data_IF_635875857797
#
_entry.id   IF_635875857797
#
_cell.length_a   1.000
_cell.length_b   1.000
_cell.length_c   1.000
_cell.angle_alpha   90.00
_cell.angle_beta   90.00
_cell.angle_gamma   90.00
#
_symmetry.space_group_name_H-M   'P 1'
#
loop_
_entity.id
_entity.type
_entity.pdbx_description
1 polymer ?
#
# COMPACT_ATOMS: atom_id res chain seq x y z
N UNK A 1 -30.25 -16.82 21.93
CA UNK A 1 -29.38 -17.50 22.11
C UNK A 1 -28.33 -16.90 21.65
N UNK A 2 -27.80 -16.53 22.74
CA UNK A 2 -25.99 -15.18 22.04
C UNK A 2 -24.93 -16.19 22.47
N UNK A 3 -24.39 -16.47 21.15
CA UNK A 3 -23.26 -16.73 21.09
C UNK A 3 -22.01 -15.92 21.72
N UNK A 4 -21.47 -17.13 22.86
CA UNK A 4 -20.59 -16.20 23.86
C UNK A 4 -19.09 -16.87 23.09
N UNK A 5 -18.44 -15.67 22.58
CA UNK A 5 -16.99 -16.57 21.81
C UNK A 5 -15.81 -15.61 23.15
N UNK A 6 -15.22 -16.70 24.08
CA UNK A 6 -14.04 -15.93 24.88
C UNK A 6 -12.74 -16.87 24.02
N UNK A 7 -12.01 -15.84 23.32
CA UNK A 7 -10.64 -16.62 23.01
C UNK A 7 -10.20 -17.76 24.06
N UNK A 8 -10.09 -19.01 23.63
CA UNK A 8 -9.32 -20.19 23.69
C UNK A 8 -7.80 -19.86 24.09
N UNK A 9 -7.43 -20.43 25.55
CA UNK A 9 -6.42 -20.39 26.06
C UNK A 9 -4.71 -20.32 25.19
N UNK A 10 -4.89 -20.50 24.18
CA UNK A 10 -4.24 -20.88 23.01
C UNK A 10 -3.10 -20.09 22.33
N UNK A 11 -4.51 -18.79 21.96
CA UNK A 11 -3.87 -17.70 21.48
C UNK A 11 -3.34 -16.51 22.62
N UNK A 12 -3.19 -16.64 23.70
CA UNK A 12 -2.66 -16.11 24.64
C UNK A 12 -0.98 -16.39 25.01
N UNK A 13 -0.39 -17.49 24.46
CA UNK A 13 0.92 -18.07 24.50
C UNK A 13 1.93 -17.73 23.61
N UNK A 14 1.51 -17.23 22.38
CA UNK A 14 2.15 -16.74 21.21
C UNK A 14 2.70 -14.78 21.46
N UNK A 15 2.28 -14.72 22.40
CA UNK A 15 2.55 -13.08 22.63
C UNK A 15 4.05 -13.29 23.36
N UNK A 16 4.94 -14.12 23.89
CA UNK A 16 6.09 -13.66 24.75
C UNK A 16 6.97 -13.69 23.56
N UNK A 17 7.91 -12.69 22.75
CA UNK A 17 9.19 -13.21 22.48
C UNK A 17 10.26 -13.58 23.76
N UNK A 18 10.91 -14.36 23.25
CA UNK A 18 12.24 -14.64 24.28
C UNK A 18 13.43 -13.89 24.60
N UNK A 19 12.86 -12.74 24.06
CA UNK A 19 14.07 -11.45 23.70
C UNK A 19 13.73 -9.98 23.94
N UNK A 20 12.69 -9.87 25.11
CA UNK A 20 12.34 -8.30 25.10
C UNK A 20 12.97 -7.17 25.17
N UNK A 21 14.39 -7.86 24.22
CA UNK A 21 15.62 -6.23 24.51
C UNK A 21 15.55 -5.76 23.31
N UNK A 22 15.14 -6.34 21.97
CA UNK A 22 14.82 -5.92 21.06
C UNK A 22 13.43 -4.78 20.52
N UNK A 23 12.75 -4.87 20.89
CA UNK A 23 11.32 -4.60 20.76
C UNK A 23 11.39 -2.95 21.35
N UNK A 24 12.26 -2.97 22.82
CA UNK A 24 12.50 -1.28 23.56
C UNK A 24 13.28 -0.58 22.69
N UNK A 25 14.55 -0.95 21.83
CA UNK A 25 15.02 0.49 21.06
C UNK A 25 14.54 0.77 19.49
N UNK A 26 13.06 0.05 19.00
CA UNK A 26 12.67 0.76 17.79
C UNK A 26 11.21 1.73 17.83
N UNK A 27 10.94 1.42 19.61
CA UNK A 27 9.84 2.21 19.92
C UNK A 27 10.39 4.28 20.18
N UNK A 28 12.16 4.20 20.60
CA UNK A 28 13.06 4.96 21.16
C UNK A 28 12.91 5.81 19.88
N UNK A 29 13.26 5.29 18.71
CA UNK A 29 13.51 5.80 17.18
C UNK A 29 12.25 6.75 17.23
N UNK A 30 11.10 6.31 17.14
CA UNK A 30 9.73 7.11 16.33
C UNK A 30 9.77 7.57 17.91
N UNK A 31 10.06 7.60 19.36
CA UNK A 31 9.77 9.15 19.78
C UNK A 31 10.47 10.07 19.50
N UNK A 32 12.19 9.74 19.03
CA UNK A 32 13.13 10.65 18.47
C UNK A 32 12.37 11.86 16.90
N UNK A 33 12.04 11.29 16.40
CA UNK A 33 11.19 11.63 15.20
C UNK A 33 9.99 12.71 15.35
N UNK A 34 9.02 12.14 16.11
CA UNK A 34 7.81 13.02 16.54
C UNK A 34 8.14 13.91 17.39
N UNK A 35 9.07 14.70 17.91
CA UNK A 35 9.52 15.88 19.19
C UNK A 35 10.32 16.79 18.51
N UNK A 36 11.06 17.07 17.83
CA UNK A 36 11.45 18.55 17.53
C UNK A 36 11.33 19.31 16.29
N UNK A 37 10.45 20.50 15.67
CA UNK A 37 10.51 20.96 14.69
C UNK A 37 11.95 22.38 14.81
N UNK A 38 13.18 21.91 14.21
CA UNK A 38 14.23 22.71 14.53
C UNK A 38 13.81 24.11 13.92
N UNK A 39 14.30 25.05 14.22
CA UNK A 39 13.93 26.29 13.31
C UNK A 39 14.72 26.65 12.23
N UNK A 40 14.30 26.27 11.10
CA UNK A 40 14.69 26.63 9.60
C UNK A 40 14.53 28.04 9.91
N UNK A 41 15.77 28.72 9.74
CA UNK A 41 16.36 29.81 10.11
C UNK A 41 15.66 30.69 8.47
N UNK A 42 15.01 31.81 8.71
CA UNK A 42 14.49 32.55 7.65
C UNK A 42 15.59 33.45 7.09
N UNK A 43 16.17 33.03 5.74
CA UNK A 43 16.92 33.82 5.14
C UNK A 43 16.11 33.98 3.82
N UNK A 44 15.51 35.20 3.34
CA UNK A 44 15.22 35.67 1.88
C UNK A 44 14.48 34.63 1.34
N UNK A 45 12.65 35.24 1.13
CA UNK A 45 12.18 34.55 0.36
C UNK A 45 12.23 35.10 -1.26
N UNK A 46 12.97 34.39 -1.86
CA UNK A 46 13.12 34.37 -3.48
C UNK A 46 11.36 33.96 -4.09
N UNK A 47 11.17 35.14 -4.50
CA UNK A 47 9.48 35.01 -5.09
C UNK A 47 9.94 34.97 -6.73
N UNK A 48 10.85 34.06 -7.36
CA UNK A 48 11.16 33.55 -8.51
C UNK A 48 9.95 32.64 -9.28
N UNK A 49 9.44 32.79 -10.81
CA UNK A 49 8.51 32.15 -10.95
C UNK A 49 8.48 30.46 -10.97
N UNK A 50 7.59 29.66 -10.64
CA UNK A 50 7.38 28.25 -10.32
C UNK A 50 8.87 27.25 -11.44
N UNK A 51 9.85 26.86 -10.53
CA UNK A 51 11.00 25.78 -10.83
C UNK A 51 10.01 24.90 -10.77
N UNK A 52 9.83 24.41 -11.98
CA UNK A 52 9.76 22.90 -12.82
C UNK A 52 11.35 22.61 -12.99
N UNK A 53 11.55 20.83 -12.68
CA UNK A 53 12.89 20.68 -13.40
C UNK A 53 12.49 18.94 -13.75
N UNK A 54 12.43 18.40 -14.69
CA UNK A 54 12.05 17.23 -14.81
C UNK A 54 13.50 16.13 -15.06
N UNK A 55 13.45 15.21 -14.57
CA UNK A 55 14.68 13.83 -14.95
C UNK A 55 14.33 12.49 -14.90
N UNK A 56 15.17 11.50 -15.30
CA UNK A 56 14.65 9.98 -15.85
C UNK A 56 15.13 9.63 -14.16
N UNK A 57 14.11 8.34 -13.58
CA UNK A 57 15.02 7.28 -12.78
C UNK A 57 15.90 6.70 -13.82
N UNK A 58 16.34 5.76 -12.79
CA UNK A 58 16.94 4.41 -13.60
C UNK A 58 16.36 3.54 -13.92
N UNK A 59 14.80 3.34 -13.76
CA UNK A 59 13.96 2.48 -14.28
C UNK A 59 13.55 3.55 -15.39
N UNK A 60 14.33 4.55 -15.96
CA UNK A 60 13.34 5.84 -16.87
C UNK A 60 11.99 6.14 -16.71
N UNK A 61 11.65 5.99 -15.46
CA UNK A 61 10.50 6.65 -14.70
C UNK A 61 10.39 7.96 -14.94
N UNK A 62 9.93 8.68 -15.04
CA UNK A 62 10.01 10.65 -15.07
C UNK A 62 9.43 11.35 -13.82
N UNK A 63 10.78 11.74 -13.04
CA UNK A 63 10.04 12.21 -11.87
C UNK A 63 10.42 13.64 -12.00
N UNK A 64 9.46 14.65 -11.65
CA UNK A 64 9.44 15.47 -11.36
C UNK A 64 8.97 16.35 -10.50
N UNK A 65 10.40 17.74 -10.45
CA UNK A 65 9.52 18.65 -9.21
C UNK A 65 9.07 19.85 -9.44
N UNK A 66 7.90 19.82 -8.74
CA UNK A 66 6.80 21.18 -8.70
C UNK A 66 6.47 21.66 -7.17
N UNK A 67 6.27 22.66 -7.04
CA UNK A 67 6.01 23.43 -5.77
C UNK A 67 6.85 22.82 -4.61
N UNK A 68 7.93 22.38 -4.63
CA UNK A 68 8.87 21.51 -3.56
C UNK A 68 8.74 20.46 -3.37
N UNK A 69 7.71 19.75 -4.13
CA UNK A 69 7.10 18.38 -3.98
C UNK A 69 7.74 17.29 -5.46
N UNK A 70 8.26 16.64 -5.26
CA UNK A 70 8.97 15.36 -5.92
C UNK A 70 7.66 14.30 -6.37
N UNK A 71 7.54 14.74 -7.85
CA UNK A 71 6.44 13.55 -8.17
C UNK A 71 6.72 12.23 -9.02
N UNK A 72 6.57 11.17 -9.01
CA UNK A 72 6.78 9.87 -9.90
C UNK A 72 5.72 10.22 -10.88
N UNK A 73 5.67 10.59 -12.05
CA UNK A 73 5.21 10.42 -13.42
C UNK A 73 5.01 9.59 -13.99
N UNK A 74 3.64 9.32 -14.42
CA UNK A 74 3.17 7.51 -15.12
C UNK A 74 3.94 7.91 -16.57
N UNK A 75 3.81 6.91 -16.53
CA UNK A 75 4.21 6.53 -18.09
C UNK A 75 3.30 6.45 -19.25
N UNK A 76 3.22 7.61 -19.90
CA UNK A 76 1.44 7.57 -21.12
C UNK A 76 0.65 8.10 -20.61
N UNK A 77 0.77 9.38 -19.04
CA UNK A 77 -0.18 8.92 -18.32
C UNK A 77 0.15 10.54 -17.72
N UNK A 78 -0.25 11.46 -17.51
CA UNK A 78 -0.88 12.72 -16.52
C UNK A 78 -0.57 12.39 -15.12
N UNK A 79 -1.41 11.56 -14.48
CA UNK A 79 -1.43 11.20 -13.19
C UNK A 79 0.46 11.44 -12.83
N UNK A 80 0.68 12.12 -11.61
CA UNK A 80 1.48 11.80 -10.70
C UNK A 80 1.22 11.73 -9.43
N UNK A 81 2.58 10.73 -8.36
CA UNK A 81 2.29 10.51 -7.29
C UNK A 81 3.34 11.36 -6.58
N UNK A 82 3.29 11.61 -5.37
CA UNK A 82 4.55 12.10 -4.47
C UNK A 82 5.46 11.03 -4.44
N UNK A 83 6.67 11.56 -4.36
CA UNK A 83 7.60 10.51 -3.71
C UNK A 83 8.59 11.06 -2.48
N UNK A 84 8.41 12.18 -2.11
CA UNK A 84 8.89 13.10 -1.11
C UNK A 84 9.31 12.38 0.10
N UNK A 85 9.98 12.85 1.54
CA UNK A 85 9.89 11.89 2.69
C UNK A 85 8.22 12.45 3.16
N UNK A 86 7.53 13.31 2.91
CA UNK A 86 6.10 13.62 3.24
C UNK A 86 5.68 12.08 2.95
N UNK A 87 5.52 12.19 1.77
CA UNK A 87 4.72 11.01 1.60
C UNK A 87 5.05 9.72 1.97
N UNK A 88 6.31 9.14 1.72
CA UNK A 88 7.16 8.05 2.56
C UNK A 88 6.39 7.92 4.12
N UNK A 89 6.60 8.81 4.74
CA UNK A 89 6.18 8.85 6.09
C UNK A 89 4.33 8.43 6.59
N UNK A 90 3.78 8.88 5.20
CA UNK A 90 2.43 8.85 4.79
C UNK A 90 2.06 7.24 4.83
N UNK A 91 3.51 6.57 4.10
CA UNK A 91 3.27 5.46 3.88
C UNK A 91 3.59 4.32 4.75
N UNK A 92 4.31 4.89 5.54
CA UNK A 92 5.18 4.12 6.67
C UNK A 92 3.75 4.14 7.83
N UNK A 93 3.13 5.28 7.99
CA UNK A 93 2.12 5.18 9.19
C UNK A 93 1.00 4.27 8.53
N UNK A 94 0.93 4.27 7.46
CA UNK A 94 -0.55 3.60 6.80
C UNK A 94 -0.33 1.72 7.04
N UNK A 95 1.16 1.68 6.75
CA UNK A 95 1.74 0.20 6.92
C UNK A 95 1.29 0.14 8.59
N UNK A 96 2.39 0.69 9.61
CA UNK A 96 1.54 0.38 10.70
C UNK A 96 0.72 0.40 11.20
N UNK A 97 -0.49 0.83 10.79
CA UNK A 97 -1.91 1.23 11.10
C UNK A 97 -2.15 -0.27 10.46
N UNK A 98 -2.08 -0.62 9.56
CA UNK A 98 -2.69 -2.18 8.68
C UNK A 98 -1.74 -2.92 9.51
N UNK A 99 -1.03 -3.08 10.17
CA UNK A 99 0.01 -3.97 10.97
C UNK A 99 -0.62 -4.04 12.67
N UNK A 100 -1.18 -2.95 12.92
CA UNK A 100 -1.74 -3.05 14.29
C UNK A 100 -3.36 -3.84 13.83
N UNK A 101 -4.00 -3.01 13.00
CA UNK A 101 -5.50 -3.36 12.75
C UNK A 101 -5.22 -5.02 12.38
N UNK A 102 -4.67 -5.47 11.30
CA UNK A 102 -4.61 -7.24 11.18
C UNK A 102 -3.78 -8.02 12.28
N UNK A 103 -3.20 -7.16 13.06
CA UNK A 103 -2.09 -8.57 14.49
C UNK A 103 -0.28 -7.99 13.52
N UNK A 104 -0.54 -8.77 12.14
CA UNK A 104 0.70 -8.81 11.39
C UNK A 104 1.01 -8.17 10.24
N UNK A 105 2.20 -8.03 9.69
CA UNK A 105 2.43 -7.38 8.47
C UNK A 105 1.62 -8.02 6.95
N UNK A 106 0.89 -9.11 7.31
CA UNK A 106 0.15 -10.20 6.35
C UNK A 106 -0.72 -10.66 6.78
N UNK A 107 -1.68 -11.29 5.94
CA UNK A 107 -2.61 -11.65 5.75
C UNK A 107 -2.83 -13.27 5.18
N UNK A 108 -4.02 -14.06 5.12
CA UNK A 108 -4.04 -15.15 4.84
C UNK A 108 -3.25 -16.25 5.78
N UNK A 109 -3.16 -17.50 5.06
CA UNK A 109 -2.60 -18.68 5.45
C UNK A 109 -0.42 -18.47 5.26
N UNK A 110 0.19 -17.59 5.59
CA UNK A 110 1.35 -17.12 4.92
C UNK A 110 2.00 -18.11 6.02
N UNK A 111 1.82 -18.41 7.11
CA UNK A 111 2.67 -19.42 7.98
C UNK A 111 2.63 -20.53 7.21
N UNK A 112 1.61 -21.23 6.65
CA UNK A 112 1.33 -22.37 6.28
C UNK A 112 2.66 -22.89 5.17
N UNK A 113 2.89 -21.52 4.27
CA UNK A 113 3.70 -21.52 3.21
C UNK A 113 4.99 -21.69 3.80
N UNK A 114 5.22 -20.67 4.81
CA UNK A 114 6.76 -20.38 5.27
C UNK A 114 7.49 -21.07 6.25
N UNK A 115 6.82 -22.23 7.02
CA UNK A 115 6.65 -23.04 8.09
C UNK A 115 8.07 -23.84 7.60
N UNK A 116 7.84 -24.44 6.22
CA UNK A 116 9.15 -25.32 5.56
C UNK A 116 10.22 -24.64 4.87
N UNK A 117 10.32 -23.42 5.05
CA UNK A 117 11.57 -23.06 5.09
C UNK A 117 13.35 -23.13 5.82
N UNK A 118 13.94 -23.48 5.19
CA UNK A 118 15.02 -23.45 6.13
C UNK A 118 16.37 -23.35 5.29
N UNK A 119 17.81 -23.41 6.11
CA UNK A 119 18.94 -22.66 5.40
C UNK A 119 18.84 -23.48 4.53
N UNK A 120 18.88 -24.72 4.61
CA UNK A 120 19.13 -25.21 2.80
C UNK A 120 17.99 -25.35 1.31
N UNK A 121 16.71 -24.58 1.76
CA UNK A 121 15.83 -24.86 0.91
C UNK A 121 14.94 -23.51 1.52
N UNK A 122 15.50 -22.33 1.43
CA UNK A 122 14.73 -21.19 1.21
C UNK A 122 14.06 -20.34 0.64
N UNK A 123 12.64 -20.20 1.20
CA UNK A 123 11.88 -19.96 0.94
C UNK A 123 12.01 -18.63 0.03
N UNK A 124 11.03 -17.86 -0.67
CA UNK A 124 11.07 -16.60 -1.56
C UNK A 124 9.84 -15.94 -1.77
N UNK A 125 9.56 -14.93 -1.17
CA UNK A 125 8.76 -13.61 -0.99
C UNK A 125 9.35 -12.64 -2.02
N UNK A 126 8.27 -11.98 -3.17
CA UNK A 126 8.30 -11.18 -4.03
C UNK A 126 7.22 -9.73 -3.48
N UNK A 127 7.58 -8.50 -3.03
CA UNK A 127 7.01 -7.88 -2.82
C UNK A 127 6.92 -7.20 -4.33
N UNK A 128 5.87 -6.41 -4.80
CA UNK A 128 5.22 -6.23 -5.79
C UNK A 128 5.26 -4.81 -6.13
N UNK A 129 5.46 -3.09 -6.31
CA UNK A 129 5.63 -2.30 -5.67
C UNK A 129 5.70 -2.05 -4.20
N UNK A 130 7.10 -2.14 -3.65
CA UNK A 130 7.22 -2.38 -2.74
C UNK A 130 7.22 -0.82 -1.89
N UNK A 131 7.29 -0.01 -2.78
CA UNK A 131 7.57 1.66 -2.04
C UNK A 131 8.38 2.17 -1.32
N UNK A 132 8.59 2.15 0.05
CA UNK A 132 9.71 2.41 1.33
C UNK A 132 10.12 1.35 1.58
N UNK A 133 9.76 0.33 1.06
CA UNK A 133 10.39 -1.34 1.69
C UNK A 133 10.19 -1.47 2.97
N UNK A 134 9.23 -0.69 3.82
CA UNK A 134 8.54 -1.11 4.99
C UNK A 134 8.10 -2.70 5.27
N UNK A 135 6.91 -3.24 4.27
CA UNK A 135 6.75 -4.47 4.09
C UNK A 135 7.78 -5.81 4.10
N UNK A 136 7.98 -5.30 3.09
CA UNK A 136 9.72 -6.61 3.17
C UNK A 136 10.20 -6.46 3.60
N UNK A 137 10.95 -5.09 4.40
CA UNK A 137 11.87 -5.70 5.49
C UNK A 137 11.01 -5.77 7.22
N UNK A 138 9.57 -5.61 7.40
CA UNK A 138 9.07 -6.15 8.36
C UNK A 138 8.90 -8.05 7.70
N UNK A 139 8.55 -8.21 6.83
CA UNK A 139 8.86 -9.83 6.79
C UNK A 139 9.99 -10.18 7.01
N UNK A 140 11.41 -9.84 6.46
CA UNK A 140 12.62 -9.88 6.20
C UNK A 140 12.89 -10.39 7.62
N UNK A 141 12.51 -9.28 8.86
CA UNK A 141 12.88 -9.30 10.48
C UNK A 141 11.80 -10.56 10.71
N UNK A 142 10.23 -10.76 10.30
CA UNK A 142 9.70 -12.00 10.40
C UNK A 142 10.44 -13.27 10.51
N UNK A 143 10.49 -13.37 9.32
CA UNK A 143 11.17 -14.77 8.61
C UNK A 143 12.42 -15.03 8.38
N UNK A 144 13.73 -14.75 9.17
CA UNK A 144 15.05 -14.82 9.32
C UNK A 144 15.97 -16.18 8.14
N UNK A 145 14.86 -16.89 7.86
CA UNK A 145 15.15 -18.18 6.92
C UNK A 145 14.73 -18.32 5.15
N UNK A 146 13.69 -16.76 5.29
CA UNK A 146 13.05 -16.34 4.18
C UNK A 146 13.77 -15.37 2.96
N UNK A 147 13.97 -15.39 1.52
CA UNK A 147 14.61 -14.53 0.86
C UNK A 147 13.48 -13.74 0.82
N UNK A 148 13.85 -12.07 1.08
CA UNK A 148 12.54 -11.21 0.24
C UNK A 148 12.97 -10.41 -0.42
N UNK A 149 12.65 -10.32 -1.24
CA UNK A 149 13.12 -9.17 -2.34
C UNK A 149 11.40 -8.31 -2.86
N UNK A 150 12.08 -6.87 -2.66
CA UNK A 150 10.96 -5.80 -3.02
C UNK A 150 11.82 -5.00 -4.70
N UNK A 151 10.22 -4.93 -5.22
CA UNK A 151 10.66 -4.22 -6.20
C UNK A 151 9.51 -3.13 -6.24
N UNK A 152 10.63 -2.00 -6.98
CA UNK A 152 9.87 -0.76 -7.10
C UNK A 152 10.31 -0.34 -8.45
N UNK A 153 9.52 1.06 -9.04
CA UNK A 153 10.28 1.80 -10.05
C UNK A 153 11.02 2.86 -9.50
N UNK A 154 10.83 3.04 -8.59
CA UNK A 154 11.16 4.10 -7.75
C UNK A 154 12.51 4.22 -6.61
N UNK A 155 13.73 4.70 -6.59
CA UNK A 155 15.11 4.41 -5.48
C UNK A 155 14.65 5.07 -4.15
N UNK A 156 13.52 4.62 -3.38
CA UNK A 156 13.21 4.98 -2.24
C UNK A 156 13.62 4.48 -1.01
N UNK A 157 14.13 2.93 -1.39
CA UNK A 157 13.93 2.61 0.12
C UNK A 157 15.48 2.44 0.58
N UNK A 158 15.55 2.19 2.14
CA UNK A 158 16.80 1.91 2.79
C UNK A 158 17.60 1.27 2.14
N UNK A 159 18.90 1.80 2.45
CA UNK A 159 20.36 0.94 2.38
C UNK A 159 20.24 0.12 3.52
N UNK A 160 19.95 0.53 4.57
CA UNK A 160 20.16 -0.49 5.84
C UNK A 160 19.11 -1.52 5.87
N UNK A 161 19.41 -2.73 5.70
CA UNK A 161 18.05 -3.50 5.61
C UNK A 161 18.66 -4.68 6.04
N UNK A 162 17.20 -5.94 6.34
CA UNK A 162 17.96 -6.99 6.85
C UNK A 162 19.02 -7.83 6.13
N UNK A 163 19.56 -9.07 6.91
CA UNK A 163 20.28 -9.68 5.65
C UNK A 163 19.66 -10.57 4.33
N UNK A 164 18.61 -10.50 4.99
CA UNK A 164 17.95 -11.51 3.51
C UNK A 164 16.90 -10.44 3.29
N UNK A 165 16.88 -9.43 2.78
CA UNK A 165 16.22 -8.69 2.04
C UNK A 165 17.05 -7.50 1.22
N UNK A 166 16.58 -7.29 -0.01
CA UNK A 166 17.11 -6.65 -1.40
C UNK A 166 15.99 -6.13 -2.06
N UNK A 167 16.70 -5.08 -2.24
CA UNK A 167 15.68 -4.31 -2.92
C UNK A 167 15.85 -4.08 -4.47
N UNK A 168 15.25 -4.25 -5.74
CA UNK A 168 15.67 -4.02 -7.20
C UNK A 168 14.67 -2.65 -7.63
N UNK A 169 15.57 -1.70 -8.70
CA UNK A 169 14.61 -0.90 -8.91
C UNK A 169 14.03 -1.89 -10.96
N UNK A 170 12.52 -2.01 -10.62
CA UNK A 170 11.95 -2.51 -11.86
C UNK A 170 10.52 -1.91 -12.37
N UNK A 171 10.25 -1.57 -13.70
CA UNK A 171 9.07 -1.23 -14.60
C UNK A 171 8.10 -2.53 -14.11
N UNK A 172 7.58 -2.52 -13.18
CA UNK A 172 6.21 -3.65 -13.06
C UNK A 172 5.63 -3.77 -14.59
N UNK A 173 5.37 -2.85 -15.12
CA UNK A 173 4.56 -3.23 -16.74
C UNK A 173 5.14 -4.05 -17.72
N UNK A 174 6.51 -4.12 -17.07
CA UNK A 174 7.50 -5.33 -18.08
C UNK A 174 7.82 -6.81 -17.98
N UNK A 175 8.05 -7.05 -18.11
CA UNK A 175 8.49 -8.42 -17.56
C UNK A 175 9.79 -8.77 -16.78
N UNK A 176 9.73 -8.82 -15.69
CA UNK A 176 10.64 -9.41 -14.41
C UNK A 176 11.56 -9.97 -14.95
N UNK A 177 13.08 -9.99 -14.53
CA UNK A 177 14.00 -10.42 -14.91
C UNK A 177 14.18 -12.03 -13.77
N UNK A 178 12.82 -12.49 -13.48
CA UNK A 178 12.80 -13.98 -12.62
C UNK A 178 12.58 -14.84 -13.34
N UNK A 179 12.70 -15.79 -13.09
CA UNK A 179 12.92 -17.58 -14.00
C UNK A 179 11.21 -17.48 -13.33
N UNK A 180 9.59 -18.36 -14.07
CA UNK A 180 8.79 -18.66 -14.02
C UNK A 180 8.58 -19.32 -12.63
N UNK A 181 8.19 -19.54 -12.05
CA UNK A 181 7.86 -20.38 -10.58
C UNK A 181 9.13 -20.54 -9.59
N UNK A 182 9.03 -19.10 -9.80
CA UNK A 182 10.35 -18.93 -8.66
C UNK A 182 10.26 -18.41 -7.28
N UNK A 183 8.96 -17.54 -6.95
CA UNK A 183 8.41 -17.26 -5.69
C UNK A 183 7.63 -17.81 -5.09
N UNK A 184 7.61 -18.05 -3.52
CA UNK A 184 6.57 -19.06 -2.62
C UNK A 184 5.65 -17.91 -2.21
N UNK A 185 5.77 -16.84 -1.87
CA UNK A 185 5.04 -15.97 -1.89
C UNK A 185 4.96 -14.96 -2.77
N UNK A 186 3.91 -14.07 -3.55
CA UNK A 186 4.14 -12.89 -3.93
C UNK A 186 3.06 -11.86 -3.25
N UNK A 187 3.31 -10.51 -2.55
CA UNK A 187 2.58 -9.37 -2.20
C UNK A 187 2.24 -8.44 -2.54
N UNK A 188 0.82 -7.78 -3.07
CA UNK A 188 0.67 -6.68 -3.75
C UNK A 188 -0.09 -6.23 -2.87
N UNK A 189 0.22 -4.57 -2.55
CA UNK A 189 -0.60 -3.15 -1.78
C UNK A 189 -0.60 -2.37 -2.41
N UNK A 190 -1.55 -1.82 -2.69
CA UNK A 190 -2.09 0.09 -2.86
C UNK A 190 -1.72 0.39 -4.12
N UNK A 191 -1.23 -0.53 -5.50
CA UNK A 191 -0.48 -0.73 -6.51
C UNK A 191 -1.90 -0.38 -7.41
N UNK A 192 -2.95 -0.72 -7.23
CA UNK A 192 -4.02 -0.89 -8.60
C UNK A 192 -4.39 0.71 -9.15
N UNK A 193 -4.27 1.71 -8.32
CA UNK A 193 -4.23 3.30 -8.72
C UNK A 193 -3.26 3.96 -9.14
N UNK A 194 -1.88 3.06 -9.11
CA UNK A 194 -0.29 3.21 -9.54
C UNK A 194 0.07 3.05 -11.28
N UNK A 195 -0.50 2.25 -12.12
CA UNK A 195 -0.43 1.49 -12.81
C UNK A 195 -1.14 1.07 -13.83
N UNK A 196 -1.06 1.62 -15.10
CA UNK A 196 -2.35 1.15 -16.05
C UNK A 196 -3.10 -0.22 -16.66
N UNK A 197 -2.17 -1.25 -15.93
CA UNK A 197 -2.64 -2.67 -16.31
C UNK A 197 -2.26 -3.43 -15.10
N UNK A 198 -3.38 -2.93 -13.99
CA UNK A 198 -3.30 -3.68 -12.87
C UNK A 198 -3.40 -5.25 -13.25
N UNK A 199 -4.56 -5.88 -14.29
CA UNK A 199 -4.20 -7.45 -14.46
C UNK A 199 -3.22 -7.67 -14.89
N UNK A 200 -2.43 -6.86 -15.92
CA UNK A 200 -1.03 -7.89 -16.42
C UNK A 200 -0.51 -7.81 -14.91
N UNK A 201 -0.36 -7.61 -14.16
CA UNK A 201 0.49 -7.41 -13.36
C UNK A 201 0.51 -8.25 -12.10
N UNK A 202 -1.08 -8.80 -12.27
CA UNK A 202 -1.88 -9.62 -11.75
C UNK A 202 -1.37 -10.89 -12.51
N UNK A 203 -1.45 -11.40 -13.38
CA UNK A 203 -1.21 -12.57 -14.71
C UNK A 203 0.36 -12.59 -14.42
N UNK A 204 1.34 -11.53 -14.39
CA UNK A 204 2.99 -11.32 -13.86
C UNK A 204 3.08 -12.54 -12.78
N UNK A 205 2.51 -11.87 -11.83
CA UNK A 205 2.57 -12.41 -10.45
C UNK A 205 2.39 -13.53 -10.69
N UNK A 206 1.09 -14.41 -11.20
CA UNK A 206 0.56 -15.48 -11.52
C UNK A 206 1.53 -16.54 -11.76
N UNK A 207 2.28 -15.93 -12.76
CA UNK A 207 3.42 -16.50 -13.75
C UNK A 207 4.36 -17.00 -12.32
N UNK A 208 4.85 -16.17 -12.01
CA UNK A 208 5.98 -16.00 -11.44
C UNK A 208 5.90 -17.04 -9.66
N UNK A 209 5.08 -17.13 -9.27
CA UNK A 209 4.34 -18.26 -8.51
C UNK A 209 4.78 -19.26 -8.14
N UNK A 210 5.21 -20.23 -7.37
CA UNK A 210 4.87 -21.50 -7.57
C UNK A 210 3.89 -22.40 -6.87
N UNK A 211 3.95 -23.55 -7.62
CA UNK A 211 2.64 -24.39 -7.32
C UNK A 211 2.91 -24.83 -5.56
N UNK A 212 1.13 -24.42 -5.24
CA UNK A 212 1.02 -23.95 -3.59
C UNK A 212 1.86 -22.68 -3.31
N UNK A 213 2.34 -21.74 -4.27
CA UNK A 213 2.40 -20.69 -3.81
C UNK A 213 0.91 -19.69 -3.27
N UNK A 214 1.25 -18.47 -2.31
CA UNK A 214 0.34 -17.45 -1.99
C UNK A 214 0.51 -16.28 -3.09
N UNK A 215 -0.22 -15.82 -3.57
CA UNK A 215 -0.49 -14.45 -3.72
C UNK A 215 -1.42 -13.76 -3.00
N UNK A 216 -0.75 -12.48 -2.26
CA UNK A 216 -1.41 -11.75 -1.29
C UNK A 216 -1.82 -9.84 -1.99
N UNK A 217 -2.50 -10.08 -1.86
CA UNK A 217 -3.38 -8.24 -2.29
C UNK A 217 -4.23 -7.84 -1.30
N UNK A 218 -3.77 -6.70 -1.48
CA UNK A 218 -4.61 -5.31 -0.25
C UNK A 218 -4.66 -4.33 -0.98
N UNK A 219 -5.81 -4.02 -1.23
CA UNK A 219 -6.42 -3.33 -2.01
C UNK A 219 -7.48 -2.29 -1.65
N UNK A 220 -7.72 -1.05 -2.13
CA UNK A 220 -9.00 -0.41 -2.32
C UNK A 220 -9.87 -0.30 -3.54
N UNK A 221 -10.11 -1.69 -3.94
CA UNK A 221 -10.66 -1.68 -5.60
C UNK A 221 -11.76 -0.44 -5.74
N UNK A 222 -12.40 -0.55 -6.77
CA UNK A 222 -13.58 0.51 -7.65
C UNK A 222 -13.29 2.21 -6.86
N UNK A 223 -12.19 2.69 -6.29
CA UNK A 223 -12.01 3.71 -5.31
C UNK A 223 -13.45 3.79 -4.47
N UNK A 224 -13.74 2.82 -3.79
CA UNK A 224 -14.63 2.91 -2.87
C UNK A 224 -14.62 4.24 -2.01
N UNK A 225 -15.62 5.39 -1.92
CA UNK A 225 -15.10 6.35 -1.04
C UNK A 225 -15.67 5.71 0.56
N UNK A 226 -14.66 6.72 1.68
CA UNK A 226 -15.16 6.53 2.29
C UNK A 226 -16.49 6.39 3.39
N UNK A 227 -17.58 5.87 3.93
CA UNK A 227 -19.21 5.94 3.96
C UNK A 227 -19.51 4.94 5.57
N UNK A 228 -20.61 5.58 5.62
CA UNK A 228 -21.37 5.48 7.07
C UNK A 228 -21.44 3.92 7.06
N UNK A 229 -21.65 3.21 8.29
CA UNK A 229 -22.41 2.30 9.10
C UNK A 229 -23.19 1.46 7.97
N UNK A 230 -24.17 2.59 7.38
CA UNK A 230 -25.12 2.57 6.55
C UNK A 230 -25.09 2.22 5.09
N UNK A 231 -23.59 1.85 4.48
CA UNK A 231 -23.15 1.98 3.26
C UNK A 231 -23.48 3.72 2.62
N UNK A 232 -23.73 4.40 3.82
CA UNK A 232 -23.88 6.40 2.77
C UNK A 232 -22.49 6.79 2.61
N UNK A 233 -22.57 7.31 1.47
CA UNK A 233 -21.24 8.18 1.06
C UNK A 233 -21.68 9.94 1.63
N UNK A 234 -21.22 10.51 2.41
CA UNK A 234 -20.80 12.04 2.65
C UNK A 234 -20.96 12.92 1.14
N UNK A 235 -21.70 14.00 0.93
CA UNK A 235 -21.74 15.13 -0.52
C UNK A 235 -20.66 15.15 -0.25
N UNK A 236 -19.71 15.70 0.56
CA UNK A 236 -18.04 16.28 0.58
C UNK A 236 -17.11 15.20 -0.21
N UNK A 237 -17.19 13.72 0.85
CA UNK A 237 -16.57 12.41 0.35
C UNK A 237 -17.02 12.26 -1.52
N UNK A 238 -18.49 12.30 -1.40
CA UNK A 238 -18.49 12.00 -2.46
C UNK A 238 -18.31 12.94 -3.94
N UNK A 239 -18.33 14.05 -3.70
CA UNK A 239 -17.65 14.95 -4.56
C UNK A 239 -15.74 15.05 -5.00
N UNK A 240 -15.07 14.60 -3.93
CA UNK A 240 -14.09 14.38 -3.97
C UNK A 240 -13.92 13.68 -4.71
N UNK A 241 -14.15 12.08 -4.53
CA UNK A 241 -13.98 11.40 -4.92
C UNK A 241 -14.59 10.72 -6.64
N UNK A 242 -15.37 11.62 -6.91
CA UNK A 242 -15.85 11.98 -8.38
C UNK A 242 -14.93 12.79 -9.04
N UNK A 243 -14.25 13.63 -8.77
CA UNK A 243 -13.56 14.65 -9.11
C UNK A 243 -12.23 13.83 -9.24
N UNK A 244 -11.79 12.98 -8.04
CA UNK A 244 -10.35 12.38 -8.15
C UNK A 244 -10.81 10.77 -9.34
N UNK A 245 -11.66 10.66 -9.17
CA UNK A 245 -12.24 9.24 -10.77
C UNK A 245 -12.12 10.07 -12.13
N UNK A 246 -12.57 11.20 -12.02
CA UNK A 246 -12.45 11.95 -13.46
C UNK A 246 -11.69 11.61 -13.60
N UNK A 247 -10.16 12.65 -12.94
CA UNK A 247 -8.98 13.16 -13.23
C UNK A 247 -7.98 12.07 -13.41
N UNK A 248 -8.06 10.70 -12.69
CA UNK A 248 -7.44 9.12 -13.04
C UNK A 248 -7.86 9.03 -14.20
N UNK A 249 -9.22 9.07 -14.57
CA UNK A 249 -9.25 8.57 -16.03
C UNK A 249 -8.64 9.69 -17.27
N UNK A 250 -9.15 10.90 -17.14
CA UNK A 250 -8.54 11.86 -17.77
C UNK A 250 -7.00 11.86 -18.09
N UNK A 251 -6.28 11.01 -16.78
CA UNK A 251 -4.94 11.16 -17.00
C UNK A 251 -4.32 10.17 -17.40
N UNK A 252 -5.51 8.99 -18.24
CA UNK A 252 -5.14 7.79 -19.47
C UNK A 252 -4.43 6.51 -18.37
N UNK A 253 -5.11 6.54 -17.02
CA UNK A 253 -5.51 5.70 -16.20
C UNK A 253 -6.97 4.79 -16.19
N UNK A 254 -6.91 3.25 -16.13
CA UNK A 254 -8.09 2.59 -15.71
C UNK A 254 -8.78 2.38 -14.36
N UNK A 255 -9.69 2.78 -14.12
CA UNK A 255 -10.02 2.03 -12.32
C UNK A 255 -9.72 0.80 -12.45
N UNK A 256 -9.26 -0.21 -11.94
CA UNK A 256 -9.30 -1.73 -12.04
C UNK A 256 -10.74 -2.05 -11.23
N UNK A 257 -11.51 -2.44 -11.75
CA UNK A 257 -12.74 -3.06 -10.82
C UNK A 257 -12.23 -4.60 -10.15
N UNK A 258 -12.75 -4.83 -8.62
CA UNK A 258 -12.88 -6.09 -8.43
C UNK A 258 -13.15 -7.16 -9.25
N UNK A 259 -13.89 -6.91 -10.30
CA UNK A 259 -14.77 -7.85 -10.74
C UNK A 259 -12.79 -8.37 -11.73
N UNK A 260 -12.79 -7.46 -12.51
CA UNK A 260 -11.72 -7.76 -13.39
C UNK A 260 -10.34 -8.37 -12.62
N UNK A 261 -10.24 -8.11 -12.08
CA UNK A 261 -9.05 -8.70 -10.75
C UNK A 261 -9.60 -10.53 -10.44
N UNK A 262 -10.97 -10.67 -9.57
CA UNK A 262 -11.40 -11.59 -9.84
C UNK A 262 -10.83 -12.52 -11.34
N UNK A 263 -11.90 -11.94 -12.50
CA UNK A 263 -11.28 -12.32 -13.77
C UNK A 263 -10.22 -13.00 -14.14
N UNK A 264 -9.13 -12.06 -13.74
CA UNK A 264 -7.55 -12.16 -13.86
C UNK A 264 -7.24 -13.62 -12.61
N UNK A 265 -7.47 -13.79 -11.60
CA UNK A 265 -7.34 -14.45 -10.52
C UNK A 265 -7.71 -15.79 -10.89
N UNK A 266 -8.83 -16.11 -11.58
CA UNK A 266 -9.71 -17.70 -11.59
C UNK A 266 -8.72 -18.71 -12.41
N UNK A 267 -7.98 -18.18 -13.20
CA UNK A 267 -6.87 -19.30 -13.55
C UNK A 267 -5.79 -19.49 -12.47
N UNK A 268 -5.51 -18.91 -11.21
CA UNK A 268 -4.45 -18.85 -10.06
C UNK A 268 -5.06 -20.10 -8.96
N UNK A 269 -6.25 -20.19 -8.99
CA UNK A 269 -6.64 -21.17 -7.40
C UNK A 269 -8.19 -20.69 -6.78
N UNK A 270 -8.40 -20.82 -5.80
CA UNK A 270 -9.66 -20.14 -5.52
C UNK A 270 -8.99 -19.23 -4.61
N UNK A 271 -10.27 -18.19 -5.36
CA UNK A 271 -9.98 -16.82 -4.34
C UNK A 271 -10.68 -16.51 -3.02
N UNK A 272 -9.71 -16.17 -1.75
CA UNK A 272 -10.38 -16.01 -0.34
C UNK A 272 -10.15 -14.42 -0.07
N UNK A 273 -11.15 -14.07 0.99
CA UNK A 273 -10.21 -12.92 1.77
C UNK A 273 -11.34 -12.24 2.40
N UNK A 274 -11.46 -11.23 2.47
CA UNK A 274 -11.91 -10.26 3.56
C UNK A 274 -12.49 -8.91 3.00
N UNK A 275 -14.12 -8.00 3.35
CA UNK A 275 -13.77 -6.71 3.21
C UNK A 275 -13.27 -6.50 4.68
N UNK A 276 -12.60 -5.22 4.77
CA UNK A 276 -11.74 -4.99 6.22
C UNK A 276 -12.53 -3.42 6.12
N UNK A 277 -13.28 -2.96 7.12
CA UNK A 277 -13.75 -1.95 7.30
C UNK A 277 -12.55 -1.34 8.39
N UNK A 278 -12.23 0.03 8.28
CA UNK A 278 -11.44 0.58 9.73
C UNK A 278 -11.76 1.69 9.49
N UNK A 279 -12.03 2.03 11.07
CA UNK A 279 -12.40 3.77 11.19
C UNK A 279 -11.92 4.70 10.81
N UNK A 280 -12.48 6.01 10.48
CA UNK A 280 -11.64 7.27 10.71
C UNK A 280 -12.34 8.01 11.47
N UNK A 281 -11.34 8.83 12.52
CA UNK A 281 -11.52 9.67 14.14
C UNK A 281 -12.39 9.15 15.00
N UNK A 282 -13.11 7.89 14.51
CA UNK A 282 -13.86 7.23 15.75
C UNK A 282 -13.29 5.94 15.97
N UNK A 283 -13.70 5.35 17.35
CA UNK A 283 -13.20 4.14 17.63
C UNK A 283 -13.48 4.10 19.02
N UNK A 284 -13.18 2.83 19.78
CA UNK A 284 -13.61 2.34 20.91
C UNK A 284 -12.72 1.63 21.19
N UNK A 285 -12.07 1.38 22.53
CA UNK A 285 -10.97 0.65 23.27
C UNK A 285 -9.90 0.83 22.64
N UNK A 286 -9.28 -0.28 21.98
CA UNK A 286 -8.18 -0.40 20.85
C UNK A 286 -8.15 0.47 19.44
N UNK A 287 -9.35 0.66 19.07
CA UNK A 287 -9.81 1.18 17.65
C UNK A 287 -9.35 2.88 17.98
N UNK A 288 -9.51 2.99 19.31
CA UNK A 288 -9.42 4.90 19.58
C UNK A 288 -7.97 5.33 19.08
N UNK A 289 -7.03 4.68 18.78
CA UNK A 289 -5.57 5.17 18.51
C UNK A 289 -5.66 5.26 17.17
N UNK A 290 -6.34 4.06 16.96
CA UNK A 290 -6.37 3.31 15.13
C UNK A 290 -6.52 4.48 14.48
N UNK A 291 -8.13 4.42 14.72
CA UNK A 291 -9.00 5.32 13.82
C UNK A 291 -8.20 6.85 13.56
N UNK A 292 -7.74 7.62 14.62
CA UNK A 292 -6.91 8.74 14.70
C UNK A 292 -6.02 9.01 13.76
N UNK A 293 -5.05 7.81 14.08
CA UNK A 293 -3.50 7.57 13.06
C UNK A 293 -4.57 7.58 11.30
N UNK A 294 -5.22 6.89 11.16
CA UNK A 294 -6.54 6.96 10.17
C UNK A 294 -6.64 7.69 9.24
N UNK A 295 -7.71 8.82 10.37
CA UNK A 295 -7.71 10.48 9.62
C UNK A 295 -6.84 11.12 9.47
N UNK A 296 -5.56 11.17 10.31
CA UNK A 296 -4.61 11.82 9.94
C UNK A 296 -3.90 11.10 8.50
N UNK A 297 -3.65 10.07 8.82
CA UNK A 297 -3.39 9.18 7.00
C UNK A 297 -4.12 9.70 6.19
N UNK A 298 -5.55 9.67 6.48
CA UNK A 298 -6.26 10.04 5.20
C UNK A 298 -6.83 11.72 4.60
N UNK A 299 -6.00 12.50 5.69
CA UNK A 299 -6.19 13.74 5.60
C UNK A 299 -4.31 14.10 4.22
N UNK A 300 -3.42 13.09 4.51
CA UNK A 300 -2.46 13.85 4.19
C UNK A 300 -2.70 12.73 2.27
N UNK A 301 -3.44 11.70 2.12
CA UNK A 301 -3.71 11.00 1.09
C UNK A 301 -4.48 12.16 0.18
N UNK A 302 -4.98 12.49 0.74
CA UNK A 302 -5.79 14.33 -0.29
C UNK A 302 -4.49 15.21 -0.89
N UNK A 303 -3.72 15.23 0.00
CA UNK A 303 -2.64 16.20 -0.55
C UNK A 303 -2.12 15.00 -1.64
N UNK A 304 -2.03 14.03 -1.30
CA UNK A 304 -1.16 13.18 -2.32
C UNK A 304 -2.05 13.45 -3.43
N UNK A 305 -3.43 13.21 -3.87
CA UNK A 305 -3.42 13.48 -4.83
C UNK A 305 -3.88 14.99 -5.58
N UNK A 306 -3.11 15.39 -5.05
CA UNK A 306 -3.75 17.27 -6.09
C UNK A 306 -2.83 17.38 -7.36
N UNK A 307 -1.71 16.89 -7.08
CA UNK A 307 -0.93 16.71 -9.11
C UNK A 307 -2.14 15.95 -10.04
N UNK A 308 -2.38 14.52 -9.64
CA UNK A 308 -3.63 13.93 -10.29
C UNK A 308 -4.63 14.73 -10.67
N UNK A 309 -5.05 15.41 -9.64
CA UNK A 309 -6.00 15.85 -10.02
C UNK A 309 -6.32 17.70 -10.59
N UNK A 310 -5.34 18.10 -10.57
CA UNK A 310 -4.76 19.47 -11.16
C UNK A 310 -4.47 19.67 -12.48
N UNK A 311 -2.90 18.71 -12.44
CA UNK A 311 -2.33 18.74 -13.95
C UNK A 311 -3.49 17.17 -14.53
N UNK A 312 -3.65 16.64 -14.03
CA UNK A 312 -4.37 15.27 -15.14
C UNK A 312 -6.26 15.47 -15.12
N UNK A 313 -6.64 16.32 -13.99
CA UNK A 313 -8.45 16.54 -14.30
C UNK A 313 -8.09 17.56 -14.98
N UNK A 314 -7.51 18.87 -14.95
CA UNK A 314 -7.76 20.15 -15.33
C UNK A 314 -8.06 20.98 -14.20
N UNK A 315 -8.47 20.71 -13.12
CA UNK A 315 -8.60 21.77 -12.13
C UNK A 315 -7.86 22.73 -11.33
N UNK A 316 -8.39 23.71 -10.64
CA UNK A 316 -7.51 24.81 -10.09
C UNK A 316 -6.69 24.53 -9.06
N UNK A 317 -5.61 24.95 -8.10
CA UNK A 317 -5.58 24.99 -7.08
C UNK A 317 -7.21 25.25 -5.88
N UNK A 318 -7.57 26.18 -6.33
CA UNK A 318 -8.51 26.94 -5.15
C UNK A 318 -9.69 25.98 -5.70
N UNK A 319 -10.28 25.02 -6.80
CA UNK A 319 -11.28 24.18 -6.45
C UNK A 319 -10.95 22.95 -6.32
N UNK A 320 -9.63 22.31 -5.92
CA UNK A 320 -8.83 21.69 -5.16
C UNK A 320 -9.24 21.49 -3.62
N UNK A 321 -8.91 22.83 -3.15
CA UNK A 321 -8.64 23.07 -1.70
C UNK A 321 -10.29 23.13 -1.04
N UNK A 322 -11.24 23.81 -2.03
CA UNK A 322 -12.64 23.31 -1.99
C UNK A 322 -13.00 22.18 -1.66
N UNK A 323 -12.83 21.04 -2.72
CA UNK A 323 -13.28 19.66 -2.61
C UNK A 323 -12.52 19.13 -1.29
N UNK A 324 -11.15 19.47 -1.21
CA UNK A 324 -10.38 18.57 -0.11
C UNK A 324 -11.12 19.46 1.49
N UNK A 325 -11.48 20.47 1.62
CA UNK A 325 -11.96 20.58 2.61
C UNK A 325 -13.50 20.67 2.78
N UNK A 326 -14.19 20.20 1.58
CA UNK A 326 -15.26 19.78 2.04
C UNK A 326 -15.28 17.98 2.18
N UNK A 327 -14.05 17.55 1.74
CA UNK A 327 -14.33 16.11 2.05
C UNK A 327 -13.82 16.04 4.14
N UNK A 328 -12.41 16.94 4.39
CA UNK A 328 -12.22 16.91 5.74
C UNK A 328 -13.74 17.16 6.80
N UNK A 329 -14.21 18.27 6.50
CA UNK A 329 -15.46 18.64 7.05
C UNK A 329 -16.09 17.14 7.19
N UNK A 330 -16.12 16.15 6.12
CA UNK A 330 -17.59 15.35 6.48
C UNK A 330 -16.34 14.54 7.19
N UNK A 331 -15.42 13.53 6.90
CA UNK A 331 -14.35 13.40 7.88
C UNK A 331 -14.91 13.63 9.44
N UNK A 332 -14.91 14.86 9.49
CA UNK A 332 -14.72 15.41 10.88
C UNK A 332 -15.99 15.19 11.44
N UNK A 333 -17.00 14.81 10.82
CA UNK A 333 -18.56 15.19 11.27
C UNK A 333 -19.37 13.86 11.49
N UNK A 334 -19.13 12.98 10.65
CA UNK A 334 -19.61 11.51 10.08
C UNK A 334 -18.89 10.67 10.79
N UNK A 335 -19.44 9.74 11.21
CA UNK A 335 -18.72 8.05 11.73
C UNK A 335 -18.50 7.61 10.29
N UNK A 336 -17.05 7.86 9.56
CA UNK A 336 -16.97 6.93 8.69
C UNK A 336 -15.88 5.75 8.72
N UNK A 337 -15.91 4.92 7.46
CA UNK A 337 -14.89 3.61 7.59
C UNK A 337 -14.66 3.43 6.35
N UNK A 338 -13.26 3.67 6.42
CA UNK A 338 -12.31 3.01 5.01
C UNK A 338 -12.64 1.65 4.75
N UNK A 339 -12.74 0.87 3.23
CA UNK A 339 -12.83 -0.50 2.76
C UNK A 339 -11.81 -1.06 2.14
N UNK A 340 -11.24 -1.40 2.66
CA UNK A 340 -9.76 -2.36 2.11
C UNK A 340 -10.35 -4.13 1.42
N UNK A 341 -10.14 -4.33 0.80
CA UNK A 341 -10.00 -5.70 0.21
C UNK A 341 -8.97 -6.68 0.39
N UNK A 342 -9.11 -7.52 1.42
CA UNK A 342 -8.03 -8.07 1.66
C UNK A 342 -8.08 -9.52 1.16
N UNK A 343 -7.48 -10.18 -0.29
CA UNK A 343 -7.46 -10.98 -0.83
C UNK A 343 -6.14 -11.63 -1.13
N UNK A 344 -7.01 -13.17 -1.14
CA UNK A 344 -5.35 -14.14 -1.22
C UNK A 344 -6.03 -15.15 -2.26
N UNK A 345 -5.13 -15.84 -2.95
CA UNK A 345 -5.40 -17.10 -3.74
C UNK A 345 -4.06 -17.59 -3.61
N UNK A 346 -4.33 -19.24 -3.53
CA UNK A 346 -3.47 -20.16 -3.14
C UNK A 346 -3.66 -21.03 -4.47
N UNK A 347 -1.65 -21.09 -5.47
CA UNK A 347 -2.16 -21.91 -6.48
C UNK A 347 -2.15 -23.11 -6.57
N UNK A 348 -2.57 -23.82 -7.07
CA UNK A 348 -2.73 -25.27 -7.35
C UNK A 348 -1.68 -25.92 -7.33
N UNK A 349 -1.25 -26.65 -6.77
CA UNK A 349 -0.18 -28.04 -7.10
C UNK A 349 0.19 -28.42 -8.22
N UNK A 350 -0.59 -28.92 -9.45
CA UNK A 350 -0.89 -29.05 -10.48
C UNK A 350 -1.60 -28.23 -11.44
N UNK A 351 -1.16 -27.46 -12.50
CA UNK A 351 -1.45 -26.73 -13.43
C UNK A 351 -2.08 -28.11 -14.06
N UNK A 352 -3.18 -29.05 -14.21
CA UNK A 352 -3.59 -29.88 -15.39
C UNK A 352 -3.31 -28.85 -16.85
N UNK A 353 -2.35 -29.32 -17.70
CA UNK A 353 -2.65 -28.71 -19.06
C UNK A 353 -4.02 -29.60 -19.20
N UNK A 354 -4.98 -28.65 -19.57
CA UNK A 354 -5.96 -29.02 -20.72
C UNK A 354 -5.93 -28.30 -21.52
N UNK A 355 -4.86 -28.72 -22.33
CA UNK A 355 -4.83 -28.37 -23.87
C UNK A 355 -6.16 -29.62 -24.11
N UNK A 356 -7.38 -28.73 -24.66
CA UNK A 356 -7.89 -28.33 -25.68
C UNK A 356 -8.74 -27.03 -26.12
#
# INVERSE_FOLDING_TARGET
>A
MPYSDTPTKQTQRLFLQPDGSKALRRTESIRKYVMSPSPISKSSIDTSPEFSSTFMSRSGTEIRWKDRTIYRIGRNVTAGYPIDLIEQERQEAEHHLLRILLGYPYHGPVLDILKSSSRMNRKRILDMGTGTGIWATDMADLFPHVDVIGTDEVDIQPELVPPNCEFYISDLTKPLPYPLSSFDIIHIRFLSTRVQSYPSILSQALTLLRPNGLLLLFENFTFSPPQTVHDITPKGVQAFYDCYKRSFSSSGLKVCKLEDVVGTLRGGGDIKGDLIKVPIGHGTGRMTQLSKIHLINLKAWIESTRYTIIEGGGYTNNEFDILSQAFIDDLEKEELYTCYHSLWVKKPTNVSQNSE
#
